data_IF_290810846851
#
_entry.id   IF_290810846851
#
_cell.length_a   1.000
_cell.length_b   1.000
_cell.length_c   1.000
_cell.angle_alpha   90.00
_cell.angle_beta   90.00
_cell.angle_gamma   90.00
#
_symmetry.space_group_name_H-M   'P 1'
#
loop_
_entity.id
_entity.type
_entity.pdbx_description
1 polymer ?
#
# COMPACT_ATOMS: atom_id res chain seq x y z
N UNK A 1 -49.60 0.90 2.25
CA UNK A 1 -48.83 0.97 3.47
C UNK A 1 -47.12 0.34 3.19
N UNK A 2 -46.40 0.66 3.00
CA UNK A 2 -44.85 0.56 2.92
C UNK A 2 -44.51 0.25 4.04
N UNK A 3 -44.65 -0.57 4.96
CA UNK A 3 -43.90 -1.29 5.74
C UNK A 3 -42.30 -2.05 6.00
N UNK A 4 -41.47 -0.94 5.34
CA UNK A 4 -40.31 -1.17 5.38
C UNK A 4 -39.82 -1.11 7.01
N UNK A 5 -39.04 -2.18 7.99
CA UNK A 5 -38.94 -2.30 8.94
C UNK A 5 -38.45 -1.12 9.82
N UNK A 6 -38.31 -0.37 10.25
CA UNK A 6 -37.38 0.52 10.90
C UNK A 6 -35.89 -0.29 11.08
N UNK A 7 -36.13 -1.76 11.91
CA UNK A 7 -34.78 -2.67 11.73
C UNK A 7 -34.12 -2.67 10.56
N UNK A 8 -34.73 -2.88 9.12
CA UNK A 8 -34.32 -2.96 8.37
C UNK A 8 -33.48 -1.82 7.76
N UNK A 9 -33.00 -0.71 8.26
CA UNK A 9 -32.51 0.57 8.04
C UNK A 9 -31.38 0.31 8.63
N UNK A 10 -31.72 0.18 9.97
CA UNK A 10 -30.88 0.02 11.21
C UNK A 10 -29.44 -1.23 10.98
N UNK A 11 -30.33 -2.26 10.79
CA UNK A 11 -29.41 -3.06 10.05
C UNK A 11 -28.21 -3.37 9.46
N UNK A 12 -28.88 -2.81 7.74
CA UNK A 12 -28.07 -2.12 6.85
C UNK A 12 -27.05 -0.86 7.16
N UNK A 13 -27.37 -0.09 8.12
CA UNK A 13 -26.12 0.84 8.93
C UNK A 13 -25.19 0.13 9.48
N UNK A 14 -25.46 -0.96 10.26
CA UNK A 14 -24.61 -1.34 11.01
C UNK A 14 -23.52 -2.42 10.48
N UNK A 15 -24.13 -3.02 9.34
CA UNK A 15 -23.28 -3.95 8.60
C UNK A 15 -22.25 -2.94 7.32
N UNK A 16 -22.53 -1.58 7.17
CA UNK A 16 -21.58 -0.83 6.35
C UNK A 16 -20.33 -0.21 7.27
N UNK A 17 -20.79 -0.19 8.86
CA UNK A 17 -19.28 0.10 9.87
C UNK A 17 -18.43 -1.12 9.29
N UNK A 18 -18.99 -1.83 9.20
CA UNK A 18 -17.90 -3.51 9.11
C UNK A 18 -17.03 -3.47 7.94
N UNK A 19 -16.76 -2.32 7.37
CA UNK A 19 -15.05 -2.75 6.40
C UNK A 19 -14.58 -2.20 7.03
N UNK A 20 -13.40 -3.22 7.51
CA UNK A 20 -12.40 -4.03 7.48
C UNK A 20 -11.40 -2.23 6.56
N UNK A 21 -10.98 -1.79 7.22
CA UNK A 21 -9.83 -0.47 6.57
C UNK A 21 -8.39 -1.69 6.62
N UNK A 22 -8.21 -2.18 5.53
CA UNK A 22 -7.30 -2.26 4.89
C UNK A 22 -5.78 -0.97 4.40
N UNK A 23 -5.09 -1.24 5.94
CA UNK A 23 -4.09 0.11 6.15
C UNK A 23 -3.08 -0.31 5.21
N UNK A 24 -3.38 0.32 3.62
CA UNK A 24 -1.83 0.53 2.93
C UNK A 24 -0.92 1.73 3.38
N UNK A 25 -0.03 1.38 3.71
CA UNK A 25 0.57 2.94 3.92
C UNK A 25 1.21 3.36 2.72
N UNK A 26 0.53 4.42 2.10
CA UNK A 26 0.79 5.53 0.96
C UNK A 26 0.69 7.08 0.92
N UNK A 27 2.51 7.01 0.87
CA UNK A 27 2.89 8.30 1.00
C UNK A 27 2.66 9.06 -0.64
N UNK A 28 1.76 10.16 -0.24
CA UNK A 28 1.94 11.13 -1.90
C UNK A 28 2.80 12.20 -1.43
N UNK A 29 4.18 11.86 -2.65
CA UNK A 29 4.87 12.98 -2.77
C UNK A 29 4.84 13.37 -3.97
N UNK A 30 5.99 14.80 -3.78
CA UNK A 30 6.15 15.75 -5.14
C UNK A 30 7.51 15.10 -5.59
N UNK A 31 8.11 15.32 -6.64
CA UNK A 31 9.74 14.57 -7.08
C UNK A 31 8.90 15.41 -8.42
N UNK A 32 8.78 16.44 -8.66
CA UNK A 32 8.88 17.55 -9.68
C UNK A 32 10.46 18.22 -9.47
N UNK A 33 11.39 17.89 -10.45
CA UNK A 33 12.63 18.40 -10.42
C UNK A 33 12.90 19.50 -11.51
N UNK A 34 13.64 20.76 -11.47
CA UNK A 34 13.63 21.72 -12.21
C UNK A 34 14.47 21.12 -13.44
N UNK A 35 15.25 20.57 -13.64
CA UNK A 35 15.78 19.94 -14.97
C UNK A 35 14.69 19.31 -15.60
N UNK A 36 13.67 18.67 -15.04
CA UNK A 36 12.52 18.15 -15.65
C UNK A 36 10.94 18.45 -14.98
N UNK A 37 10.52 19.69 -15.50
CA UNK A 37 9.89 20.50 -15.34
C UNK A 37 7.80 19.82 -15.64
N UNK A 38 7.17 19.88 -14.92
CA UNK A 38 6.18 19.33 -14.51
C UNK A 38 5.86 17.52 -15.03
N UNK A 39 6.98 17.01 -14.74
CA UNK A 39 7.17 15.33 -15.01
C UNK A 39 7.64 15.09 -13.69
N UNK A 40 7.31 13.93 -13.40
CA UNK A 40 8.23 13.06 -12.53
C UNK A 40 9.17 12.81 -13.31
N UNK A 41 9.69 11.72 -12.89
CA UNK A 41 11.25 11.30 -13.84
C UNK A 41 10.98 9.81 -14.92
N UNK A 42 9.80 9.43 -14.47
CA UNK A 42 8.68 8.97 -14.92
C UNK A 42 7.84 9.72 -15.56
N UNK A 43 7.42 8.51 -16.73
CA UNK A 43 6.14 8.83 -17.52
C UNK A 43 4.44 8.79 -16.57
N UNK A 44 3.61 9.21 -17.32
CA UNK A 44 2.43 8.83 -16.24
C UNK A 44 1.75 7.26 -16.11
N UNK A 45 1.58 6.82 -14.96
CA UNK A 45 1.30 5.23 -14.46
C UNK A 45 2.55 4.95 -14.88
N UNK A 46 3.43 4.84 -15.27
CA UNK A 46 4.79 3.98 -14.74
C UNK A 46 4.58 3.90 -12.90
N UNK A 47 5.58 2.88 -13.19
CA UNK A 47 6.01 2.35 -11.88
C UNK A 47 7.59 2.50 -12.30
N UNK A 48 8.28 2.53 -10.80
CA UNK A 48 9.97 2.49 -10.64
C UNK A 48 9.78 1.79 -9.35
N UNK A 49 10.57 0.95 -8.81
CA UNK A 49 11.49 0.59 -7.80
C UNK A 49 12.15 1.39 -7.10
N UNK A 50 12.42 2.01 -5.74
CA UNK A 50 13.52 2.70 -5.78
C UNK A 50 14.77 1.30 -5.43
N UNK A 51 15.59 1.49 -5.87
CA UNK A 51 17.28 1.02 -5.48
C UNK A 51 17.56 1.13 -4.22
N UNK A 52 17.17 1.95 -4.11
CA UNK A 52 17.37 3.00 -2.47
C UNK A 52 16.98 2.38 -1.31
N UNK A 53 15.96 2.07 -1.17
CA UNK A 53 14.58 1.68 -0.52
C UNK A 53 14.18 -0.20 -0.45
N UNK A 54 14.72 -0.61 0.48
CA UNK A 54 13.97 -1.94 0.36
C UNK A 54 12.50 -2.36 0.30
N UNK A 55 12.30 -2.83 -1.30
CA UNK A 55 11.15 -3.34 -1.55
C UNK A 55 9.85 -2.08 -1.41
N UNK A 56 10.13 -0.52 -2.73
CA UNK A 56 9.74 0.60 -2.72
C UNK A 56 9.38 0.74 -4.03
N UNK A 57 8.19 0.72 -4.15
CA UNK A 57 8.14 1.49 -5.61
C UNK A 57 6.71 2.74 -5.57
N UNK A 58 7.55 3.35 -6.67
CA UNK A 58 6.78 4.95 -6.52
C UNK A 58 5.81 4.76 -8.26
N UNK A 59 4.80 5.02 -7.98
CA UNK A 59 3.51 5.15 -9.67
C UNK A 59 3.84 6.61 -9.24
N UNK A 60 4.28 7.19 -10.75
CA UNK A 60 3.85 8.74 -11.05
C UNK A 60 2.06 8.63 -11.42
N UNK A 61 1.92 9.54 -11.17
CA UNK A 61 0.43 9.80 -11.22
C UNK A 61 0.22 11.19 -11.86
N UNK A 62 1.30 12.01 -12.62
CA UNK A 62 1.17 13.55 -13.08
C UNK A 62 1.40 14.26 -12.54
N UNK A 63 1.73 15.59 -13.00
CA UNK A 63 2.47 16.72 -12.81
C UNK A 63 3.50 17.05 -11.58
N UNK A 64 4.53 16.08 -11.77
CA UNK A 64 5.24 15.76 -10.90
C UNK A 64 5.12 14.87 -9.72
N UNK A 65 3.85 14.87 -9.38
CA UNK A 65 3.80 13.64 -8.11
C UNK A 65 3.36 12.42 -8.33
N UNK A 66 4.06 11.89 -7.44
CA UNK A 66 3.70 10.18 -6.99
C UNK A 66 3.37 9.69 -6.01
N UNK A 67 2.73 8.52 -5.83
CA UNK A 67 2.63 7.19 -5.01
C UNK A 67 3.56 6.43 -4.48
N UNK A 68 4.10 6.53 -3.40
CA UNK A 68 5.29 5.85 -3.01
C UNK A 68 4.42 4.73 -1.81
N UNK A 69 4.50 3.53 -2.97
CA UNK A 69 4.36 2.11 -2.22
C UNK A 69 5.25 1.88 -1.29
N UNK A 70 5.18 0.92 -0.37
CA UNK A 70 5.68 -0.18 0.87
C UNK A 70 4.71 -0.92 1.32
N UNK A 71 5.54 -1.92 1.83
CA UNK A 71 4.96 -3.63 2.39
C UNK A 71 4.33 -3.21 3.52
N UNK A 72 3.24 -3.60 3.77
CA UNK A 72 2.35 -3.76 5.10
C UNK A 72 3.06 -4.29 6.43
N UNK A 73 2.94 -3.53 7.27
CA UNK A 73 3.87 -4.05 8.62
C UNK A 73 2.60 -4.75 9.05
N UNK A 74 2.96 -6.06 9.18
CA UNK A 74 2.88 -7.70 9.72
C UNK A 74 3.52 -7.59 11.43
N UNK A 75 2.83 -7.80 12.54
CA UNK A 75 3.48 -8.47 13.15
C UNK A 75 3.37 -9.75 13.17
N UNK A 76 4.69 -10.28 13.59
CA UNK A 76 5.17 -12.05 13.50
C UNK A 76 4.19 -12.86 14.47
N UNK A 77 3.64 -14.15 13.69
CA UNK A 77 3.31 -14.82 15.11
C UNK A 77 4.06 -15.40 16.31
N UNK A 78 3.10 -15.58 17.57
CA UNK A 78 3.93 -15.84 18.89
C UNK A 78 5.31 -16.68 18.83
N UNK A 79 6.15 -16.86 19.35
CA UNK A 79 7.11 -16.91 19.32
C UNK A 79 7.90 -17.64 17.79
N UNK A 80 7.47 -16.47 16.96
CA UNK A 80 8.28 -16.32 15.95
C UNK A 80 8.73 -14.73 15.54
N UNK A 81 9.68 -14.77 14.69
CA UNK A 81 10.43 -13.33 14.56
C UNK A 81 10.79 -13.54 12.65
N UNK A 82 10.76 -12.09 12.06
CA UNK A 82 11.07 -12.24 10.93
C UNK A 82 12.32 -11.72 10.81
N UNK A 83 13.25 -12.48 9.77
CA UNK A 83 14.52 -12.31 9.69
C UNK A 83 14.97 -12.11 8.32
N UNK A 84 15.08 -12.27 7.50
CA UNK A 84 15.26 -11.60 6.25
C UNK A 84 14.53 -11.76 4.96
N UNK A 85 14.22 -10.82 3.94
CA UNK A 85 13.41 -10.49 2.90
C UNK A 85 13.60 -11.98 1.81
N UNK A 86 12.75 -12.75 1.72
CA UNK A 86 12.84 -13.77 0.91
C UNK A 86 13.18 -13.55 -0.77
N UNK A 87 12.30 -12.81 -1.60
CA UNK A 87 12.52 -12.44 -2.50
C UNK A 87 13.00 -10.75 -2.25
N UNK A 88 13.58 -10.56 -1.46
CA UNK A 88 14.71 -9.00 -2.17
C UNK A 88 14.18 -8.39 -3.50
N UNK A 89 15.14 -8.86 -4.07
CA UNK A 89 15.22 -8.43 -5.62
C UNK A 89 13.73 -8.42 -6.50
N UNK A 90 12.73 -8.76 -6.04
CA UNK A 90 11.48 -9.11 -6.72
C UNK A 90 10.56 -7.82 -7.29
N UNK A 91 9.62 -7.89 -7.67
CA UNK A 91 8.89 -6.98 -8.20
C UNK A 91 7.88 -6.53 -6.57
N UNK A 92 7.32 -5.14 -6.61
CA UNK A 92 6.17 -4.76 -5.68
C UNK A 92 5.32 -6.05 -5.07
N UNK A 93 5.36 -5.69 -3.90
CA UNK A 93 4.41 -7.26 -3.63
C UNK A 93 4.81 -8.59 -3.49
N UNK A 94 5.91 -9.10 -4.22
CA UNK A 94 6.89 -10.02 -4.68
C UNK A 94 7.79 -10.18 -3.32
N UNK A 95 8.38 -8.94 -3.37
CA UNK A 95 9.76 -8.38 -2.49
C UNK A 95 9.23 -7.96 -0.96
N UNK A 96 8.13 -8.38 -0.68
CA UNK A 96 7.54 -8.00 0.53
C UNK A 96 7.30 -9.31 1.50
N UNK A 97 7.75 -10.65 1.12
CA UNK A 97 7.80 -11.68 2.12
C UNK A 97 8.96 -11.86 2.68
N UNK A 98 8.85 -11.68 3.98
CA UNK A 98 9.97 -11.65 4.99
C UNK A 98 10.08 -13.20 5.25
N UNK A 99 10.85 -13.87 5.58
CA UNK A 99 11.29 -15.16 5.94
C UNK A 99 11.01 -15.37 7.89
N UNK A 100 10.08 -16.36 7.95
CA UNK A 100 9.57 -16.07 9.38
C UNK A 100 10.50 -17.88 10.09
N UNK A 101 11.03 -17.28 11.48
CA UNK A 101 12.03 -18.09 12.10
C UNK A 101 11.12 -18.09 13.40
N UNK A 102 10.46 -19.30 14.08
CA UNK A 102 10.03 -19.47 15.06
C UNK A 102 10.99 -20.54 15.93
N UNK A 103 11.10 -20.37 17.15
CA UNK A 103 11.47 -20.98 18.39
C UNK A 103 11.44 -22.30 18.77
#
# INVERSE_FOLDING_TARGET
MSFVPESFIIYGFLWSLVVFPAFAYISFNNYDDSAYPHRSVLDMGQTFRLKSLHCTTILCIGDGYGMLFTCDKKEPPEHCHFTDYLNGDANYLDCCNLKLECD
#
